data_IF_146842967366
#
_entry.id   IF_146842967366
#
_cell.length_a   1.000
_cell.length_b   1.000
_cell.length_c   1.000
_cell.angle_alpha   90.00
_cell.angle_beta   90.00
_cell.angle_gamma   90.00
#
_symmetry.space_group_name_H-M   'P 1'
#
loop_
_entity.id
_entity.type
_entity.pdbx_description
1 polymer ?
#
# COMPACT_ATOMS: atom_id res chain seq x y z
N UNK A 1 2.63 -19.63 20.78
CA UNK A 1 3.83 -20.08 20.70
C UNK A 1 4.61 -20.40 19.95
N UNK A 2 5.67 -19.53 19.99
CA UNK A 2 6.94 -19.97 19.50
C UNK A 2 7.45 -21.42 19.23
N UNK A 3 7.63 -21.94 17.99
CA UNK A 3 8.38 -23.34 17.67
C UNK A 3 9.59 -23.41 18.88
N UNK A 4 9.87 -24.28 20.12
CA UNK A 4 11.05 -24.51 20.85
C UNK A 4 12.40 -24.40 20.63
N UNK A 5 12.68 -24.37 19.25
CA UNK A 5 14.20 -24.26 18.40
C UNK A 5 14.57 -23.65 17.32
N UNK A 6 14.33 -22.13 17.29
CA UNK A 6 14.78 -21.10 16.37
C UNK A 6 16.25 -21.63 16.72
N UNK A 7 16.89 -22.30 15.34
CA UNK A 7 18.32 -22.34 15.31
C UNK A 7 19.29 -20.81 15.33
N UNK A 8 21.28 -20.92 15.98
CA UNK A 8 21.53 -19.29 15.80
C UNK A 8 21.18 -19.00 14.46
N UNK A 9 21.26 -19.62 13.27
CA UNK A 9 21.15 -19.17 11.89
C UNK A 9 19.82 -18.51 11.39
N UNK A 10 18.68 -19.04 12.38
CA UNK A 10 17.70 -17.78 12.27
C UNK A 10 17.44 -16.80 12.97
N UNK A 11 17.98 -16.11 13.93
CA UNK A 11 17.89 -15.48 15.01
C UNK A 11 18.71 -14.53 14.01
N UNK A 12 20.34 -15.00 13.36
CA UNK A 12 20.81 -13.54 12.45
C UNK A 12 20.05 -13.56 11.53
N UNK A 13 19.49 -14.33 11.02
CA UNK A 13 18.43 -13.61 9.53
C UNK A 13 17.31 -12.87 10.03
N UNK A 14 16.79 -13.08 11.47
CA UNK A 14 15.77 -12.98 11.98
C UNK A 14 15.75 -11.28 12.26
N UNK A 15 17.04 -10.51 12.55
CA UNK A 15 17.21 -9.48 12.92
C UNK A 15 17.94 -8.60 11.67
N UNK A 16 18.53 -9.52 10.48
CA UNK A 16 18.64 -8.84 9.18
C UNK A 16 17.49 -8.38 8.84
N UNK A 17 16.39 -9.21 8.42
CA UNK A 17 15.14 -9.22 7.97
C UNK A 17 14.64 -7.78 8.79
N UNK A 18 14.84 -8.01 9.81
CA UNK A 18 14.05 -6.61 10.42
C UNK A 18 14.74 -5.44 10.38
N UNK A 19 15.90 -5.20 10.13
CA UNK A 19 16.83 -4.18 9.96
C UNK A 19 15.99 -3.78 8.20
N UNK A 20 16.43 -4.80 7.11
CA UNK A 20 15.56 -4.37 5.83
C UNK A 20 14.36 -3.92 5.88
N UNK A 21 13.15 -4.23 6.89
CA UNK A 21 12.53 -4.04 6.78
C UNK A 21 11.90 -2.44 8.09
N UNK A 22 12.50 -1.89 8.77
CA UNK A 22 12.56 -0.86 9.04
C UNK A 22 13.16 0.82 7.72
N UNK A 23 14.67 -0.17 7.58
CA UNK A 23 14.87 0.62 6.28
C UNK A 23 13.89 1.31 5.21
N UNK A 24 13.12 0.23 4.90
CA UNK A 24 12.16 -0.21 3.78
C UNK A 24 10.69 0.56 4.09
N UNK A 25 10.27 0.50 5.27
CA UNK A 25 9.22 1.54 6.15
C UNK A 25 9.96 3.03 6.26
N UNK A 26 10.87 3.15 6.75
CA UNK A 26 11.37 4.66 7.27
C UNK A 26 11.59 5.14 5.80
N UNK A 27 12.06 4.76 4.71
CA UNK A 27 11.94 5.38 3.83
C UNK A 27 10.99 5.59 2.73
N UNK A 28 9.89 4.39 2.83
CA UNK A 28 8.68 4.58 2.23
C UNK A 28 8.29 5.95 3.15
N UNK A 29 8.07 6.01 4.28
CA UNK A 29 7.43 6.76 4.89
C UNK A 29 8.03 8.37 4.65
N UNK A 30 9.40 8.62 4.54
CA UNK A 30 10.57 9.63 4.39
C UNK A 30 10.18 10.12 2.94
N UNK A 31 9.94 9.26 1.96
CA UNK A 31 9.96 9.53 0.52
C UNK A 31 8.82 9.48 -0.36
N UNK A 32 7.92 9.28 0.49
CA UNK A 32 6.28 9.51 -0.42
C UNK A 32 5.40 10.94 -0.15
N UNK A 33 4.65 11.41 -0.54
CA UNK A 33 3.64 12.48 -0.35
C UNK A 33 3.03 12.35 0.78
N UNK A 34 2.69 13.57 1.57
CA UNK A 34 1.54 13.38 2.55
C UNK A 34 0.35 12.44 2.95
N UNK A 35 -0.20 12.40 1.43
CA UNK A 35 -1.58 11.67 2.02
C UNK A 35 -0.92 9.96 1.81
N UNK A 36 0.04 9.77 1.71
CA UNK A 36 0.78 8.21 1.95
C UNK A 36 0.90 7.78 0.70
N UNK A 37 0.13 8.14 -0.60
CA UNK A 37 0.44 7.28 -2.04
C UNK A 37 1.85 7.67 -2.65
N UNK A 38 2.65 7.11 -3.47
CA UNK A 38 3.87 7.32 -4.11
C UNK A 38 3.79 7.49 -5.43
N UNK A 39 4.62 8.25 -5.68
CA UNK A 39 4.66 8.23 -7.39
C UNK A 39 5.11 7.28 -7.57
N UNK A 40 5.34 6.40 -8.97
CA UNK A 40 5.69 5.14 -9.44
C UNK A 40 7.00 5.10 -9.21
N UNK A 41 8.09 6.00 -8.88
CA UNK A 41 9.26 5.66 -8.93
C UNK A 41 9.91 7.08 -8.17
N UNK A 42 10.37 6.90 -7.06
CA UNK A 42 10.84 7.47 -5.82
C UNK A 42 12.12 8.48 -6.90
N UNK A 43 12.82 8.27 -7.37
CA UNK A 43 13.67 9.25 -8.67
C UNK A 43 13.29 9.24 -10.11
N UNK A 44 11.65 9.46 -10.48
CA UNK A 44 11.54 9.71 -11.79
C UNK A 44 11.49 10.57 -12.22
N UNK A 45 12.31 10.94 -13.42
CA UNK A 45 12.57 12.19 -13.66
C UNK A 45 12.17 13.73 -13.80
N UNK A 46 10.43 13.21 -13.67
CA UNK A 46 9.46 14.38 -13.85
C UNK A 46 9.59 14.46 -12.43
N UNK A 47 9.62 14.21 -11.20
CA UNK A 47 9.65 14.79 -9.82
C UNK A 47 10.60 16.06 -9.61
N UNK A 48 11.15 16.12 -10.22
CA UNK A 48 12.31 17.72 -9.99
C UNK A 48 11.20 18.78 -10.28
N UNK A 49 10.36 18.30 -11.60
CA UNK A 49 9.46 19.58 -12.36
C UNK A 49 7.99 19.65 -11.43
N UNK A 50 7.66 19.21 -10.30
CA UNK A 50 6.58 19.02 -9.49
C UNK A 50 6.99 19.66 -8.00
N UNK A 51 7.04 20.85 -7.86
CA UNK A 51 7.30 22.05 -6.89
C UNK A 51 6.49 21.36 -5.50
N UNK A 52 7.37 20.72 -4.34
CA UNK A 52 7.09 20.12 -3.16
C UNK A 52 6.25 19.47 -2.87
N UNK A 53 6.80 18.26 -4.60
CA UNK A 53 6.10 17.20 -4.21
C UNK A 53 5.53 16.22 -2.83
N UNK A 54 6.88 16.05 -2.22
CA UNK A 54 6.89 15.65 -0.79
C UNK A 54 6.49 15.60 0.12
N UNK A 55 5.85 17.19 0.55
CA UNK A 55 5.67 17.89 1.28
C UNK A 55 3.43 18.52 1.40
N UNK A 56 3.12 17.86 0.23
CA UNK A 56 1.60 17.98 -0.38
C UNK A 56 1.00 16.06 -0.32
N UNK A 57 0.02 16.42 -0.52
CA UNK A 57 -1.20 15.00 -0.92
C UNK A 57 -0.30 15.32 -2.42
N UNK A 58 -0.53 13.69 -3.26
CA UNK A 58 0.00 13.10 -4.42
C UNK A 58 -0.92 13.63 -5.56
N UNK A 59 -1.05 14.21 -6.30
CA UNK A 59 -1.65 14.70 -7.07
C UNK A 59 -1.90 13.54 -8.40
N UNK A 60 -2.64 13.07 -8.68
CA UNK A 60 -3.02 12.16 -9.47
C UNK A 60 -3.09 12.38 -10.79
N UNK A 61 -3.77 13.62 -11.19
CA UNK A 61 -4.11 14.06 -12.60
C UNK A 61 -3.31 15.56 -12.56
N UNK A 62 -1.57 15.17 -12.16
CA UNK A 62 -0.71 16.15 -12.54
C UNK A 62 -0.35 15.89 -13.94
N UNK A 63 0.63 17.17 -14.44
CA UNK A 63 1.31 16.94 -15.92
C UNK A 63 2.62 15.97 -16.42
N UNK A 64 3.39 15.48 -14.91
CA UNK A 64 4.98 15.15 -15.07
C UNK A 64 5.07 13.84 -14.46
N UNK A 65 4.76 13.30 -13.42
CA UNK A 65 4.57 11.80 -13.22
C UNK A 65 3.30 11.15 -12.41
N UNK A 66 3.18 9.65 -12.59
CA UNK A 66 1.74 9.21 -12.19
C UNK A 66 2.54 8.97 -10.76
N UNK A 67 0.83 8.94 -10.32
CA UNK A 67 0.79 8.15 -9.03
C UNK A 67 1.39 6.51 -9.40
N UNK A 68 1.30 5.47 -8.35
CA UNK A 68 1.02 4.16 -8.26
C UNK A 68 0.33 3.73 -6.33
N UNK A 69 -1.14 3.86 -6.96
CA UNK A 69 -1.77 3.67 -5.72
C UNK A 69 -1.76 1.70 -5.04
N UNK A 70 -1.15 1.11 -6.15
CA UNK A 70 -1.03 -0.10 -5.91
C UNK A 70 -0.22 -0.73 -5.00
N UNK A 71 1.32 -0.02 -5.17
CA UNK A 71 2.24 0.35 -4.01
C UNK A 71 2.09 1.14 -2.72
N UNK A 72 0.93 1.77 -2.66
CA UNK A 72 0.39 2.52 -1.48
C UNK A 72 -0.47 1.55 -0.32
N UNK A 73 -1.25 0.74 -1.68
CA UNK A 73 -2.13 -0.73 -0.64
C UNK A 73 -0.89 -1.61 -0.09
N UNK A 74 -0.39 -2.24 -0.53
CA UNK A 74 1.18 -3.27 -0.24
C UNK A 74 1.39 -2.50 1.03
N UNK A 75 2.09 -0.77 0.75
CA UNK A 75 3.02 -0.56 2.24
C UNK A 75 1.91 -0.19 3.17
N UNK A 76 0.63 -0.02 3.29
CA UNK A 76 0.00 0.48 4.02
C UNK A 76 -0.62 -0.74 5.17
N UNK A 77 -0.82 -2.29 4.37
CA UNK A 77 -0.21 -3.46 4.44
C UNK A 77 0.76 -3.99 5.80
N UNK A 78 1.85 -3.69 4.64
CA UNK A 78 3.39 -3.83 5.83
C UNK A 78 3.40 -3.12 7.11
N UNK A 79 3.37 -1.79 6.97
CA UNK A 79 3.20 -1.10 7.65
C UNK A 79 2.60 -1.24 9.34
N UNK A 80 0.99 -1.07 8.56
CA UNK A 80 0.50 -2.05 9.91
C UNK A 80 0.50 -3.27 10.32
N UNK A 81 1.44 -3.96 9.49
CA UNK A 81 1.95 -5.32 10.45
C UNK A 81 3.32 -4.78 11.19
N UNK A 82 4.22 -4.52 10.59
CA UNK A 82 5.45 -3.81 10.92
C UNK A 82 4.99 -3.69 12.51
N UNK A 83 4.42 -2.17 12.62
CA UNK A 83 3.89 -1.88 13.37
C UNK A 83 3.19 -2.72 15.12
N UNK A 84 2.17 -3.73 14.38
CA UNK A 84 1.87 -4.57 15.00
C UNK A 84 3.00 -5.60 16.06
N UNK A 85 3.78 -5.86 15.30
CA UNK A 85 4.68 -6.65 15.51
C UNK A 85 5.84 -5.82 16.55
N UNK A 86 6.30 -4.58 16.31
CA UNK A 86 7.01 -3.78 17.40
C UNK A 86 6.14 -3.54 18.45
N UNK A 87 4.87 -3.02 18.56
CA UNK A 87 4.16 -2.71 19.74
C UNK A 87 4.25 -1.41 19.78
N UNK A 88 4.27 -0.47 20.56
CA UNK A 88 4.42 0.58 21.11
C UNK A 88 5.59 1.57 20.19
N UNK A 89 6.72 0.81 19.74
CA UNK A 89 7.80 1.29 19.10
C UNK A 89 7.46 1.06 17.34
N UNK A 90 6.12 0.73 17.51
CA UNK A 90 6.00 0.92 15.80
C UNK A 90 4.82 2.05 15.79
N UNK A 91 4.41 2.32 16.70
CA UNK A 91 3.22 3.28 16.86
C UNK A 91 3.06 3.84 14.81
N UNK A 92 4.35 4.61 14.69
CA UNK A 92 4.57 5.55 13.78
C UNK A 92 4.09 4.85 12.56
N UNK A 93 4.60 3.22 12.24
CA UNK A 93 4.41 2.65 11.04
C UNK A 93 2.58 2.23 11.11
N UNK A 94 1.81 2.07 12.21
CA UNK A 94 0.51 2.05 12.61
C UNK A 94 -0.14 3.16 11.92
N UNK A 95 0.48 4.52 12.34
CA UNK A 95 -0.24 5.67 12.11
C UNK A 95 -0.19 5.59 10.40
N UNK A 96 1.34 5.55 10.08
CA UNK A 96 1.23 5.79 8.54
C UNK A 96 0.60 4.56 7.59
N UNK A 97 0.09 3.43 7.98
CA UNK A 97 -0.93 2.97 6.65
C UNK A 97 -1.79 2.83 7.33
N UNK A 98 -2.42 3.85 8.43
CA UNK A 98 -3.66 4.23 8.40
C UNK A 98 -4.34 5.28 7.65
N UNK A 99 -3.16 6.10 7.74
CA UNK A 99 -3.18 7.09 6.97
C UNK A 99 -3.24 7.06 5.36
N UNK A 100 -2.46 5.87 4.73
CA UNK A 100 -2.64 5.72 3.61
C UNK A 100 -4.15 5.16 3.35
N UNK A 101 -4.28 4.02 4.07
CA UNK A 101 -5.91 3.29 4.32
C UNK A 101 -6.68 4.33 4.19
N UNK A 102 -7.16 5.47 4.76
CA UNK A 102 -8.02 6.28 4.86
C UNK A 102 -8.09 7.45 3.24
N UNK A 103 -6.85 7.71 2.74
CA UNK A 103 -6.41 8.55 1.41
C UNK A 103 -6.99 6.86 0.34
N UNK A 104 -6.73 5.84 0.61
CA UNK A 104 -7.44 4.68 -0.70
C UNK A 104 -8.66 4.26 -0.82
N UNK A 105 -9.19 4.63 0.64
CA UNK A 105 -10.55 4.68 0.66
C UNK A 105 -11.46 5.70 0.40
N UNK A 106 -11.26 6.54 -0.43
CA UNK A 106 -11.94 7.74 -1.07
C UNK A 106 -11.59 7.95 -2.15
N UNK A 107 -12.26 8.92 -2.60
CA UNK A 107 -11.86 9.95 -3.79
C UNK A 107 -10.97 10.40 -3.27
N UNK A 108 -9.88 10.66 -5.15
CA UNK A 108 -10.05 10.01 -6.38
C UNK A 108 -9.64 8.42 -6.42
N UNK A 109 -9.08 7.97 -5.30
CA UNK A 109 -8.38 6.56 -5.30
C UNK A 109 -9.42 5.42 -5.31
N UNK A 110 -10.31 5.12 -4.62
CA UNK A 110 -11.53 3.71 -4.67
C UNK A 110 -12.53 4.75 -6.06
N UNK A 111 -12.69 3.59 -6.85
CA UNK A 111 -13.43 3.97 -7.71
C UNK A 111 -15.11 3.94 -6.89
N UNK A 112 -16.00 4.74 -7.63
CA UNK A 112 -17.21 4.99 -7.34
C UNK A 112 -18.13 4.77 -8.80
N UNK A 113 -17.04 4.40 -9.30
CA UNK A 113 -18.15 4.80 -10.74
C UNK A 113 -18.85 3.01 -11.31
N UNK A 114 -19.84 2.64 -11.21
CA UNK A 114 -20.27 1.04 -11.60
C UNK A 114 -20.03 1.16 -13.54
N UNK A 115 -19.28 1.46 -14.14
CA UNK A 115 -18.70 1.38 -15.27
C UNK A 115 -17.35 0.55 -14.91
N UNK A 116 -16.79 1.15 -14.15
CA UNK A 116 -15.31 1.00 -13.93
C UNK A 116 -15.16 -0.36 -13.11
N UNK A 117 -14.61 -1.19 -13.84
CA UNK A 117 -14.66 -2.87 -13.34
C UNK A 117 -13.67 -3.13 -12.43
N UNK A 118 -12.32 -2.22 -11.85
CA UNK A 118 -11.15 -2.05 -10.78
C UNK A 118 -11.78 -1.19 -9.53
N UNK A 119 -11.54 -1.39 -8.43
CA UNK A 119 -11.25 -0.72 -7.35
C UNK A 119 -10.96 0.38 -6.92
N UNK A 120 -9.17 0.20 -7.15
CA UNK A 120 -8.10 0.94 -6.99
C UNK A 120 -7.87 1.51 -8.16
N UNK A 121 -8.34 2.83 -8.14
CA UNK A 121 -7.20 3.80 -9.63
C UNK A 121 -6.21 4.35 -9.13
N UNK A 122 -5.70 4.79 -10.40
CA UNK A 122 -3.98 5.32 -10.51
C UNK A 122 -3.45 4.61 -9.69
N UNK A 123 -3.75 3.36 -10.48
CA UNK A 123 -2.10 2.11 -10.18
C UNK A 123 -1.39 2.60 -11.66
N UNK A 124 -0.44 1.75 -11.36
CA UNK A 124 0.55 2.11 -12.91
C UNK A 124 1.33 0.52 -13.03
N UNK A 125 1.24 0.07 -14.04
CA UNK A 125 2.08 -1.08 -14.00
C UNK A 125 3.33 -1.07 -14.99
N UNK A 126 3.46 -0.42 -15.88
CA UNK A 126 4.38 -0.21 -16.88
C UNK A 126 5.03 0.99 -17.50
N UNK A 127 5.03 2.05 -16.71
CA UNK A 127 5.36 3.55 -17.05
C UNK A 127 6.50 3.47 -17.85
N UNK A 128 7.62 2.67 -17.87
CA UNK A 128 8.90 3.49 -18.52
C UNK A 128 8.95 2.69 -19.87
N UNK A 129 8.08 1.71 -19.98
CA UNK A 129 7.65 0.96 -21.16
C UNK A 129 5.89 1.42 -22.05
N UNK A 130 5.35 2.49 -21.58
CA UNK A 130 3.96 2.90 -21.65
C UNK A 130 3.20 2.36 -21.95
N UNK A 131 2.85 1.01 -21.42
CA UNK A 131 2.03 0.02 -21.82
C UNK A 131 0.49 0.66 -21.04
N UNK A 132 1.15 1.41 -20.02
CA UNK A 132 -0.50 2.21 -19.17
C UNK A 132 -1.62 3.03 -20.11
N UNK A 133 -2.59 3.00 -20.01
CA UNK A 133 -3.79 3.71 -20.82
C UNK A 133 -3.40 5.50 -20.34
N UNK A 134 -2.97 6.29 -21.84
CA UNK A 134 -3.46 7.76 -21.13
C UNK A 134 -4.54 8.12 -22.16
N UNK A 135 -5.11 8.80 -20.74
CA UNK A 135 -6.39 9.20 -20.92
C UNK A 135 -6.06 10.29 -22.29
N UNK A 136 -7.19 11.17 -23.27
CA UNK A 136 -6.95 11.71 -24.51
C UNK A 136 -6.79 13.34 -23.68
N UNK A 137 -5.81 13.70 -24.41
CA UNK A 137 -5.32 15.09 -23.67
C UNK A 137 -4.25 15.02 -22.80
N UNK A 138 -4.17 14.10 -22.03
CA UNK A 138 -3.07 13.77 -20.63
C UNK A 138 -1.91 13.64 -21.21
N UNK A 139 -0.72 13.57 -20.39
CA UNK A 139 0.48 13.66 -20.43
C UNK A 139 1.36 12.61 -19.85
N UNK A 140 0.26 11.67 -18.80
CA UNK A 140 0.80 10.96 -18.25
C UNK A 140 -0.68 9.78 -17.62
N UNK A 141 -0.33 8.53 -17.39
CA UNK A 141 -1.33 7.32 -17.17
C UNK A 141 -2.10 8.04 -15.58
N UNK A 142 -3.46 7.78 -15.63
CA UNK A 142 -4.29 8.12 -14.34
C UNK A 142 -5.57 7.39 -14.44
N UNK A 143 -6.61 6.63 -14.15
CA UNK A 143 -7.09 6.12 -13.71
C UNK A 143 -7.80 4.99 -14.22
N UNK A 144 -6.38 3.98 -14.22
CA UNK A 144 -5.68 2.85 -14.41
C UNK A 144 -5.81 2.00 -13.42
N UNK A 145 -6.70 0.80 -12.83
CA UNK A 145 -6.58 -0.12 -11.81
C UNK A 145 -5.56 -1.73 -12.57
N UNK A 146 -5.13 -1.92 -11.51
CA UNK A 146 -4.39 -3.22 -11.55
C UNK A 146 -4.44 -4.47 -10.41
N UNK A 147 -5.13 -5.63 -10.82
CA UNK A 147 -5.42 -6.56 -10.69
C UNK A 147 -4.96 -6.85 -8.63
N UNK A 148 -3.71 -6.61 -8.92
CA UNK A 148 -3.37 -6.69 -7.51
C UNK A 148 -3.39 -5.52 -6.29
N UNK A 149 -3.44 -4.31 -7.28
CA UNK A 149 -4.00 -3.11 -6.50
C UNK A 149 -5.18 -3.33 -6.01
N UNK A 150 -6.22 -3.73 -6.45
CA UNK A 150 -7.79 -4.35 -6.08
C UNK A 150 -7.58 -5.20 -5.26
N UNK A 151 -6.85 -6.10 -5.22
CA UNK A 151 -6.45 -7.67 -3.97
C UNK A 151 -5.71 -7.07 -2.84
N UNK A 152 -4.50 -5.99 -2.97
CA UNK A 152 -4.38 -5.30 -1.79
C UNK A 152 -5.02 -4.63 -1.09
N UNK A 153 -5.97 -3.44 -2.01
CA UNK A 153 -6.80 -2.75 -1.27
C UNK A 153 -8.29 -3.21 -0.69
N UNK A 154 -8.17 -4.66 -1.19
CA UNK A 154 -9.45 -5.33 -0.65
C UNK A 154 -9.52 -6.18 0.68
N UNK A 155 -7.75 -6.75 0.63
CA UNK A 155 -7.16 -7.58 1.67
C UNK A 155 -6.72 -6.01 2.72
N UNK A 156 -6.56 -5.21 2.35
CA UNK A 156 -6.24 -4.19 3.05
C UNK A 156 -7.50 -3.63 4.40
N UNK A 157 -8.96 -2.99 3.71
CA UNK A 157 -10.25 -3.39 4.32
C UNK A 157 -10.62 -4.26 4.81
N UNK A 158 -10.50 -5.08 4.81
CA UNK A 158 -10.57 -6.75 5.27
C UNK A 158 -9.69 -6.37 6.51
N UNK A 159 -8.77 -6.58 6.45
CA UNK A 159 -7.30 -5.96 7.80
C UNK A 159 -7.74 -5.16 8.55
N UNK A 160 -7.94 -4.57 8.20
CA UNK A 160 -8.65 -3.01 8.98
C UNK A 160 -10.39 -3.74 9.91
N UNK A 161 -10.97 -4.07 9.40
CA UNK A 161 -12.25 -4.98 10.20
C UNK A 161 -11.60 -5.82 11.19
N UNK A 162 -10.89 -6.33 10.54
CA UNK A 162 -10.16 -7.77 11.88
C UNK A 162 -9.20 -7.10 12.64
N UNK A 163 -9.01 -5.61 12.82
CA UNK A 163 -7.73 -5.35 13.79
C UNK A 163 -8.81 -4.77 15.33
N UNK A 164 -10.31 -5.72 14.23
CA UNK A 164 -11.53 -4.70 15.68
C UNK A 164 -11.36 -6.05 16.90
N UNK A 165 -11.00 -5.98 18.51
CA UNK A 165 -10.17 -6.71 19.81
C UNK A 165 -11.34 -8.19 19.72
N UNK A 166 -12.71 -7.97 19.20
CA UNK A 166 -13.52 -9.34 19.02
C UNK A 166 -13.08 -10.09 17.84
N UNK A 167 -12.04 -10.07 16.69
CA UNK A 167 -12.18 -10.80 15.60
C UNK A 167 -10.94 -11.23 15.60
N UNK A 168 -10.65 -12.26 15.35
CA UNK A 168 -9.01 -13.26 14.94
C UNK A 168 -8.83 -12.43 13.31
N UNK A 169 -7.26 -12.50 13.90
CA UNK A 169 -6.38 -12.29 12.97
C UNK A 169 -6.82 -12.95 11.49
N UNK A 170 -6.72 -12.45 9.99
CA UNK A 170 -7.21 -13.25 9.18
C UNK A 170 -5.80 -13.64 8.75
N UNK A 171 -6.07 -15.39 8.99
CA UNK A 171 -4.87 -16.12 8.70
C UNK A 171 -5.98 -17.97 7.75
N UNK A 172 -5.46 -18.32 7.03
CA UNK A 172 -5.87 -19.86 6.72
C UNK A 172 -5.86 -20.73 7.85
N UNK A 173 -5.62 -20.47 9.04
CA UNK A 173 -5.35 -21.12 10.10
C UNK A 173 -7.13 -21.19 10.72
N UNK A 174 -7.44 -19.95 10.57
CA UNK A 174 -8.51 -19.02 11.23
C UNK A 174 -10.07 -19.06 10.40
N UNK A 175 -9.74 -19.26 8.83
CA UNK A 175 -10.57 -19.04 8.00
C UNK A 175 -11.76 -20.50 8.58
N UNK A 176 -12.81 -19.89 8.99
CA UNK A 176 -14.06 -21.10 8.93
C UNK A 176 -14.92 -21.20 7.95
N UNK A 177 -14.71 -22.21 7.32
CA UNK A 177 -15.67 -22.30 6.09
C UNK A 177 -17.21 -22.59 6.50
N UNK A 178 -17.88 -21.77 6.11
CA UNK A 178 -19.35 -21.77 6.84
C UNK A 178 -20.10 -22.23 5.23
N UNK A 179 -19.88 -23.83 4.77
CA UNK A 179 -20.44 -23.99 3.46
C UNK A 179 -21.88 -23.89 4.49
N UNK A 180 -22.72 -22.79 3.39
CA UNK A 180 -24.02 -23.32 3.55
C UNK A 180 -25.28 -23.86 2.85
N UNK A 181 -25.09 -25.01 3.85
CA UNK A 181 -26.01 -26.21 3.49
C UNK A 181 -27.10 -25.75 3.08
N UNK A 182 -27.65 -25.81 1.53
CA UNK A 182 -29.03 -25.37 0.76
C UNK A 182 -29.73 -26.34 1.18
#
# INVERSE_FOLDING_TARGET
MLPKRVSRPYREAEADIRLALLDAADYYIECTPTCGVPYWDTGAPGLRDLSNWSECDADPFNDKEPVDSSAAAIAAQGLMRLGKIMGKQGEKYTIAGRKIALTLLDEPYLSLDPAHEGLLLHSVYHWPRRWDYVPEGANIPYGESVMWGDYHLRELALYLQRLSPKRSYYSFANIHWKVPVA
#
